data_IF_401132489644
#
_entry.id   IF_401132489644
#
_cell.length_a   1.000
_cell.length_b   1.000
_cell.length_c   1.000
_cell.angle_alpha   90.00
_cell.angle_beta   90.00
_cell.angle_gamma   90.00
#
_symmetry.space_group_name_H-M   'P 1'
#
loop_
_entity.id
_entity.type
_entity.pdbx_description
1 polymer ?
#
# COMPACT_ATOMS: atom_id res chain seq x y z
N UNK A 1 -12.50 25.73 -39.69
CA UNK A 1 -11.99 25.09 -38.78
C UNK A 1 -12.25 23.34 -38.72
N UNK A 2 -10.87 22.88 -38.99
CA UNK A 2 -10.38 21.93 -39.06
C UNK A 2 -8.72 21.79 -38.58
N UNK A 3 -8.59 21.89 -37.26
CA UNK A 3 -6.54 21.51 -37.31
C UNK A 3 -7.06 20.93 -35.68
N UNK A 4 -7.50 20.18 -35.50
CA UNK A 4 -7.30 19.71 -33.79
C UNK A 4 -7.38 18.40 -33.70
N UNK A 5 -7.07 17.39 -34.87
CA UNK A 5 -6.62 16.00 -34.50
C UNK A 5 -5.05 15.97 -34.39
N UNK A 6 -4.29 16.51 -34.98
CA UNK A 6 -2.91 16.35 -35.16
C UNK A 6 -2.19 16.35 -33.34
N UNK A 7 -2.82 17.04 -32.49
CA UNK A 7 -2.30 16.69 -30.93
C UNK A 7 -2.55 15.94 -30.18
N UNK A 8 -3.68 15.09 -30.77
CA UNK A 8 -4.22 14.14 -29.48
C UNK A 8 -2.89 12.91 -29.66
N UNK A 9 -1.97 12.71 -31.68
CA UNK A 9 -1.06 11.37 -31.21
C UNK A 9 0.03 11.68 -31.02
N UNK A 10 0.61 13.06 -30.88
CA UNK A 10 1.32 12.98 -30.03
C UNK A 10 1.49 12.96 -28.60
N UNK A 11 1.05 12.64 -27.71
CA UNK A 11 0.81 12.62 -26.28
C UNK A 11 0.41 11.59 -26.04
N UNK A 12 0.01 10.17 -26.91
CA UNK A 12 0.66 8.75 -26.79
C UNK A 12 2.04 8.13 -26.81
N UNK A 13 2.85 8.92 -27.49
CA UNK A 13 4.19 8.73 -27.89
C UNK A 13 5.28 8.67 -26.48
N UNK A 14 4.97 9.93 -25.59
CA UNK A 14 5.31 10.04 -24.11
C UNK A 14 5.30 9.03 -23.24
N UNK A 15 4.53 8.06 -23.40
CA UNK A 15 4.19 7.10 -22.34
C UNK A 15 5.09 5.80 -22.77
N UNK A 16 5.68 5.92 -23.13
CA UNK A 16 6.34 4.88 -23.85
C UNK A 16 8.04 5.13 -23.32
N UNK A 17 8.68 5.92 -22.56
CA UNK A 17 9.92 6.29 -22.08
C UNK A 17 9.58 6.37 -20.42
N UNK A 18 8.10 5.31 -19.93
CA UNK A 18 8.73 4.93 -18.37
C UNK A 18 10.25 4.45 -18.16
N UNK A 19 11.27 4.84 -18.13
CA UNK A 19 12.35 4.60 -17.11
C UNK A 19 12.28 3.05 -16.37
N UNK A 20 12.95 2.07 -16.72
CA UNK A 20 12.66 0.97 -15.53
C UNK A 20 12.78 1.45 -14.50
N UNK A 21 12.09 1.61 -13.73
CA UNK A 21 12.48 2.05 -12.28
C UNK A 21 13.08 1.35 -11.45
N UNK A 22 14.74 1.70 -10.69
CA UNK A 22 15.13 1.25 -10.21
C UNK A 22 15.04 0.89 -8.94
N UNK A 23 14.50 -0.66 -9.18
CA UNK A 23 14.13 -1.10 -7.89
C UNK A 23 15.03 -1.06 -7.10
N UNK A 24 14.77 -0.01 -5.80
CA UNK A 24 16.07 0.53 -4.85
C UNK A 24 16.61 -0.23 -3.96
N UNK A 25 17.69 -0.54 -3.97
CA UNK A 25 18.67 -1.23 -3.01
C UNK A 25 17.72 -1.76 -2.04
N UNK A 26 17.69 -3.33 -2.35
CA UNK A 26 16.75 -4.05 -2.23
C UNK A 26 16.63 -4.09 -0.21
N UNK A 27 15.78 -3.85 0.21
CA UNK A 27 15.87 -4.07 1.66
C UNK A 27 16.39 -4.88 2.24
N UNK A 28 17.20 -4.83 3.10
CA UNK A 28 17.79 -6.63 3.54
C UNK A 28 16.50 -6.95 4.42
N UNK A 29 17.00 -8.72 4.55
CA UNK A 29 15.49 -9.68 5.03
C UNK A 29 15.74 -8.80 6.93
N UNK A 30 16.56 -8.35 7.40
CA UNK A 30 16.94 -7.84 8.66
C UNK A 30 16.39 -6.41 8.73
N UNK A 31 16.66 -5.60 7.73
CA UNK A 31 15.86 -4.43 7.99
C UNK A 31 14.28 -4.29 7.77
N UNK A 32 13.82 -5.38 6.74
CA UNK A 32 12.47 -5.53 6.74
C UNK A 32 11.26 -5.94 7.57
N UNK A 33 12.05 -7.14 8.38
CA UNK A 33 11.61 -7.90 9.63
C UNK A 33 11.95 -6.87 10.59
N UNK A 34 12.74 -5.90 11.02
CA UNK A 34 12.58 -4.72 11.28
C UNK A 34 11.56 -3.62 11.49
N UNK A 35 11.48 -3.38 10.36
CA UNK A 35 10.15 -2.20 9.66
C UNK A 35 8.58 -2.77 9.39
N UNK A 36 8.31 -4.01 9.81
CA UNK A 36 7.42 -4.80 9.48
C UNK A 36 7.10 -4.92 11.34
N UNK A 37 7.94 -5.34 12.08
CA UNK A 37 7.69 -5.34 13.69
C UNK A 37 7.09 -4.09 13.77
N UNK A 38 8.39 -2.85 13.80
CA UNK A 38 7.84 -1.24 14.17
C UNK A 38 6.44 -0.84 13.43
N UNK A 39 5.87 -1.12 12.01
CA UNK A 39 4.62 -0.90 11.42
C UNK A 39 3.47 -2.04 12.10
N UNK A 40 3.62 -3.01 12.53
CA UNK A 40 2.44 -3.76 13.20
C UNK A 40 2.59 -3.40 14.64
N UNK A 41 3.19 -3.09 15.11
CA UNK A 41 3.31 -2.00 16.99
C UNK A 41 2.44 -0.96 16.76
N UNK A 42 2.53 -0.28 15.98
CA UNK A 42 1.58 1.13 15.71
C UNK A 42 0.07 1.00 15.38
N UNK A 43 -0.20 -0.17 15.01
CA UNK A 43 -1.48 -0.35 14.84
C UNK A 43 -2.99 -0.92 16.13
N UNK A 44 -3.27 -1.06 16.39
CA UNK A 44 -4.19 -1.78 17.68
C UNK A 44 -4.94 -2.67 16.74
N UNK A 45 -4.57 -3.52 16.85
CA UNK A 45 -5.19 -5.53 16.75
C UNK A 45 -6.27 -5.78 17.50
N UNK A 46 -7.24 -5.85 17.22
CA UNK A 46 -8.60 -6.83 18.15
C UNK A 46 -8.49 -7.88 18.14
N UNK A 47 -8.79 -9.00 18.67
CA UNK A 47 -9.03 -10.39 19.36
C UNK A 47 -10.76 -10.87 18.46
N UNK A 48 -11.52 -9.77 18.33
CA UNK A 48 -12.93 -9.90 17.88
C UNK A 48 -13.31 -9.05 17.20
N UNK A 49 -14.00 -9.19 16.22
CA UNK A 49 -15.02 -7.83 15.55
C UNK A 49 -15.84 -7.32 17.04
N UNK A 50 -16.27 -7.53 17.66
CA UNK A 50 -17.24 -6.78 18.73
C UNK A 50 -16.25 -5.70 19.35
N UNK A 51 -15.13 -5.82 19.50
CA UNK A 51 -14.38 -4.99 20.21
C UNK A 51 -14.02 -4.29 19.26
N UNK A 52 -13.59 -4.11 18.17
CA UNK A 52 -13.19 -3.63 17.41
C UNK A 52 -14.49 -2.41 16.59
N UNK A 53 -15.73 -3.02 16.42
CA UNK A 53 -16.71 -2.14 16.27
C UNK A 53 -17.14 -1.25 17.03
N UNK A 54 -16.58 -1.59 18.24
CA UNK A 54 -17.29 -0.68 19.31
C UNK A 54 -16.52 0.61 19.35
N UNK A 55 -14.95 0.15 19.70
CA UNK A 55 -13.64 1.38 19.47
C UNK A 55 -14.24 1.80 17.32
N UNK A 56 -14.45 1.22 17.00
CA UNK A 56 -14.48 2.05 15.33
C UNK A 56 -15.86 3.19 15.67
N UNK A 57 -16.76 2.55 16.53
CA UNK A 57 -17.69 3.73 16.34
C UNK A 57 -17.76 4.71 17.32
N UNK A 58 -16.94 4.24 18.65
CA UNK A 58 -16.75 5.66 19.40
C UNK A 58 -15.43 6.83 18.50
N UNK A 59 -14.53 5.72 18.17
CA UNK A 59 -13.61 6.80 17.20
C UNK A 59 -14.24 7.62 16.09
N UNK A 60 -15.51 7.35 15.63
CA UNK A 60 -15.84 7.74 14.13
C UNK A 60 -14.88 7.74 12.91
N UNK A 61 -13.95 6.28 12.72
CA UNK A 61 -13.56 5.70 11.87
C UNK A 61 -13.92 4.41 11.33
N UNK A 62 -13.51 4.57 10.02
CA UNK A 62 -13.76 3.71 9.33
C UNK A 62 -12.87 1.95 9.64
N UNK A 63 -13.56 0.83 9.85
CA UNK A 63 -12.88 -0.77 10.56
C UNK A 63 -12.75 -1.34 9.24
N UNK A 64 -10.80 -1.46 9.46
CA UNK A 64 -10.49 -2.21 8.48
C UNK A 64 -10.23 -3.86 8.96
N UNK A 65 -10.77 -4.89 8.19
CA UNK A 65 -10.88 -5.89 8.51
C UNK A 65 -9.86 -6.86 7.45
N UNK A 66 -8.98 -7.89 8.11
CA UNK A 66 -7.80 -8.67 7.52
C UNK A 66 -8.08 -10.23 8.45
N UNK A 67 -8.42 -10.80 7.07
CA UNK A 67 -7.95 -12.24 7.33
C UNK A 67 -6.69 -12.83 7.08
N UNK A 68 -5.72 -12.86 7.86
CA UNK A 68 -4.38 -13.16 7.34
C UNK A 68 -3.79 -14.90 7.82
N UNK A 69 -3.63 -15.08 6.40
CA UNK A 69 -3.32 -16.90 6.47
C UNK A 69 -1.98 -17.02 6.70
N UNK A 70 -1.09 -16.39 7.96
CA UNK A 70 0.21 -16.22 8.10
C UNK A 70 0.64 -15.48 9.20
N UNK A 71 1.78 -15.05 9.25
CA UNK A 71 2.56 -14.42 10.44
C UNK A 71 3.13 -12.73 10.13
N UNK A 72 2.67 -11.39 10.36
CA UNK A 72 3.60 -10.36 9.79
C UNK A 72 4.65 -10.40 10.26
N UNK A 73 5.82 -11.52 9.98
CA UNK A 73 7.23 -11.46 10.75
C UNK A 73 8.01 -10.71 9.54
N UNK A 74 8.23 -10.15 8.52
CA UNK A 74 8.71 -9.82 7.34
C UNK A 74 9.72 -10.33 7.26
N UNK A 75 9.80 -11.88 7.13
CA UNK A 75 10.60 -13.26 6.79
C UNK A 75 10.13 -12.84 5.35
N UNK A 76 10.70 -12.41 4.27
CA UNK A 76 10.82 -12.98 3.40
C UNK A 76 12.08 -13.37 2.36
#
# INVERSE_FOLDING_TARGET
MKQSQSVLLASLFALSMAAPSSLGAGVTGVEQRAKVNELTRQITWFDNMNQALACARQRGKPLVWIHMLGKMEGAT
#
